data_IF_998565108840
#
_entry.id   IF_998565108840
#
_cell.length_a   1.000
_cell.length_b   1.000
_cell.length_c   1.000
_cell.angle_alpha   90.00
_cell.angle_beta   90.00
_cell.angle_gamma   90.00
#
_symmetry.space_group_name_H-M   'P 1'
#
loop_
_entity.id
_entity.type
_entity.pdbx_description
1 polymer ?
#
# COMPACT_ATOMS: atom_id res chain seq x y z
N UNK A 1 18.03 -36.85 -1.24
CA UNK A 1 17.77 -35.64 -2.37
C UNK A 1 18.45 -35.08 -1.72
N UNK A 2 18.48 -33.68 -2.64
CA UNK A 2 19.41 -32.77 -2.35
C UNK A 2 18.60 -31.82 -1.46
N UNK A 3 19.16 -31.09 -0.12
CA UNK A 3 18.35 -30.07 0.71
C UNK A 3 17.47 -29.11 0.11
N UNK A 4 18.00 -28.98 -1.45
CA UNK A 4 17.22 -27.69 -2.60
C UNK A 4 15.63 -28.38 -2.67
N UNK A 5 16.09 -29.98 -2.96
CA UNK A 5 14.46 -30.41 -3.28
C UNK A 5 13.92 -30.60 -2.15
N UNK A 6 14.19 -30.74 -1.27
CA UNK A 6 13.63 -30.95 -0.02
C UNK A 6 12.80 -29.60 0.31
N UNK A 7 13.36 -28.46 0.54
CA UNK A 7 13.08 -27.34 0.70
C UNK A 7 11.73 -26.75 -0.95
N UNK A 8 11.88 -26.96 -1.90
CA UNK A 8 10.98 -26.87 -3.21
C UNK A 8 9.97 -27.69 -2.65
N UNK A 9 9.81 -29.15 -2.29
CA UNK A 9 8.80 -29.89 -1.79
C UNK A 9 7.81 -29.36 -1.02
N UNK A 10 8.31 -28.59 0.52
CA UNK A 10 7.97 -28.58 1.43
C UNK A 10 6.86 -26.78 0.91
N UNK A 11 7.91 -25.84 0.21
CA UNK A 11 7.12 -24.86 -0.65
C UNK A 11 6.44 -24.84 -1.57
N UNK A 12 5.80 -26.16 -2.32
CA UNK A 12 4.90 -26.43 -3.27
C UNK A 12 4.19 -27.47 -3.03
N UNK A 13 3.64 -27.17 -1.94
CA UNK A 13 3.07 -28.62 -1.47
C UNK A 13 1.83 -29.18 -2.95
N UNK A 14 1.01 -28.47 -3.78
CA UNK A 14 0.27 -28.49 -5.01
C UNK A 14 1.14 -29.76 -6.07
N UNK A 15 2.17 -29.57 -5.44
CA UNK A 15 2.94 -30.59 -6.81
C UNK A 15 2.49 -32.23 -6.54
N UNK A 16 1.95 -32.80 -4.83
CA UNK A 16 1.74 -33.89 -4.37
C UNK A 16 0.16 -33.62 -4.30
N UNK A 17 -0.67 -33.01 -4.44
CA UNK A 17 -2.46 -32.74 -4.24
C UNK A 17 -2.73 -32.17 -3.16
N UNK A 18 -1.49 -31.73 -2.36
CA UNK A 18 -2.01 -30.88 -1.19
C UNK A 18 -2.54 -29.25 -1.66
N UNK A 19 -3.36 -28.78 -0.62
CA UNK A 19 -4.05 -27.52 -0.77
C UNK A 19 -3.27 -25.84 -0.74
N UNK A 20 -3.77 -25.19 -1.45
CA UNK A 20 -3.04 -24.21 -1.59
C UNK A 20 -3.48 -23.00 -0.11
N UNK A 21 -2.96 -22.49 0.31
CA UNK A 21 -2.95 -21.70 1.79
C UNK A 21 -3.20 -20.25 1.43
N UNK A 22 -4.61 -20.05 0.75
CA UNK A 22 -5.27 -19.25 -0.07
C UNK A 22 -5.42 -17.93 0.93
N UNK A 23 -5.93 -18.05 2.11
CA UNK A 23 -6.73 -17.65 2.65
C UNK A 23 -8.10 -17.05 2.52
N UNK A 24 -7.95 -15.86 2.66
CA UNK A 24 -9.51 -15.04 2.10
C UNK A 24 -9.18 -13.95 1.17
N UNK A 25 -9.80 -13.89 0.03
CA UNK A 25 -9.59 -13.55 -1.26
C UNK A 25 -9.40 -11.77 -1.43
N UNK A 26 -8.53 -11.55 -1.68
CA UNK A 26 -8.70 -10.26 -2.29
C UNK A 26 -8.66 -9.92 -3.77
N UNK A 27 -9.93 -10.00 -4.44
CA UNK A 27 -10.36 -9.92 -5.72
C UNK A 27 -10.04 -8.75 -6.22
N UNK A 28 -10.15 -7.32 -5.89
CA UNK A 28 -9.70 -6.07 -7.00
C UNK A 28 -7.92 -6.67 -7.44
N UNK A 29 -6.97 -7.09 -6.04
CA UNK A 29 -5.36 -7.16 -6.78
C UNK A 29 -5.65 -8.80 -7.61
N UNK A 30 -6.45 -9.79 -7.24
CA UNK A 30 -6.12 -11.09 -8.39
C UNK A 30 -7.10 -10.48 -9.68
N UNK A 31 -8.01 -9.92 -10.11
CA UNK A 31 -8.33 -9.72 -11.12
C UNK A 31 -7.19 -8.95 -11.81
N UNK A 32 -6.81 -7.96 -11.41
CA UNK A 32 -5.10 -7.15 -11.81
C UNK A 32 -4.33 -7.66 -12.35
N UNK A 33 -3.73 -8.88 -11.64
CA UNK A 33 -2.71 -10.11 -11.98
C UNK A 33 -2.92 -10.68 -13.06
N UNK A 34 -4.93 -11.13 -13.20
CA UNK A 34 -5.46 -12.24 -13.97
C UNK A 34 -4.95 -11.26 -15.25
N UNK A 35 -5.25 -9.81 -16.00
CA UNK A 35 -5.46 -9.12 -16.74
C UNK A 35 -3.92 -9.19 -17.07
N UNK A 36 -3.26 -8.84 -16.01
CA UNK A 36 -1.59 -8.92 -16.74
C UNK A 36 -1.24 -10.52 -17.39
N UNK A 37 -1.54 -10.99 -16.38
CA UNK A 37 -0.87 -12.37 -17.14
C UNK A 37 -1.24 -12.96 -18.67
N UNK A 38 -2.21 -12.35 -18.70
CA UNK A 38 -2.39 -12.46 -20.20
C UNK A 38 -1.57 -11.82 -21.51
N UNK A 39 -0.75 -11.12 -21.13
CA UNK A 39 0.22 -9.94 -21.79
C UNK A 39 1.56 -10.89 -21.93
N UNK A 40 1.78 -11.53 -20.94
CA UNK A 40 3.54 -12.28 -20.68
C UNK A 40 4.42 -11.88 -20.62
N UNK A 41 4.20 -10.09 -19.89
CA UNK A 41 5.04 -9.15 -19.06
C UNK A 41 5.42 -9.93 -17.69
N UNK A 42 6.29 -9.07 -17.28
CA UNK A 42 6.35 -9.91 -15.63
C UNK A 42 5.43 -8.71 -14.78
N UNK A 43 5.27 -10.02 -13.89
CA UNK A 43 3.92 -8.97 -12.65
C UNK A 43 5.08 -9.02 -11.68
N UNK A 44 4.78 -7.68 -11.20
CA UNK A 44 5.63 -7.12 -9.78
C UNK A 44 4.85 -6.68 -9.01
N UNK A 45 4.60 -7.42 -7.83
CA UNK A 45 3.60 -7.60 -6.73
C UNK A 45 4.92 -6.68 -5.63
N UNK A 46 4.14 -5.21 -5.51
CA UNK A 46 5.21 -4.76 -4.47
C UNK A 46 3.87 -4.18 -3.24
N UNK A 47 4.68 -3.66 -2.19
CA UNK A 47 4.16 -3.31 -1.25
C UNK A 47 4.79 -3.74 0.05
N UNK A 48 4.14 -2.69 1.11
CA UNK A 48 4.98 -2.60 2.50
C UNK A 48 4.98 -4.18 3.27
N UNK A 49 5.56 -4.20 4.37
CA UNK A 49 6.03 -5.74 4.78
C UNK A 49 4.50 -5.99 5.50
N UNK A 50 3.87 -6.96 5.88
CA UNK A 50 2.54 -7.59 5.81
C UNK A 50 1.32 -7.50 5.90
N UNK A 51 1.35 -6.59 4.63
CA UNK A 51 0.06 -6.56 3.37
C UNK A 51 -0.60 -7.53 2.96
N UNK A 52 0.27 -8.67 2.77
CA UNK A 52 -0.60 -9.67 2.53
C UNK A 52 0.09 -10.21 0.93
N UNK A 53 1.17 -9.97 0.49
CA UNK A 53 1.71 -10.14 -0.73
C UNK A 53 1.77 -11.60 -0.79
N UNK A 54 2.43 -12.20 -0.06
CA UNK A 54 2.57 -13.56 0.05
C UNK A 54 1.79 -14.40 -0.50
N UNK A 55 0.63 -14.50 0.47
CA UNK A 55 -1.10 -14.79 0.30
C UNK A 55 -1.34 -14.58 -0.85
N UNK A 56 -1.09 -13.33 -1.77
CA UNK A 56 -1.87 -12.85 -2.66
C UNK A 56 -1.19 -13.94 -4.17
N UNK A 57 0.08 -14.04 -3.59
CA UNK A 57 0.76 -15.11 -4.58
C UNK A 57 -0.04 -16.46 -4.56
N UNK A 58 -0.04 -16.78 -3.03
CA UNK A 58 -0.94 -18.26 -3.50
C UNK A 58 -2.31 -17.86 -3.86
N UNK A 59 -2.78 -16.81 -3.56
CA UNK A 59 -4.32 -16.66 -4.35
C UNK A 59 -4.26 -17.10 -5.88
N UNK A 60 -2.90 -16.39 -6.20
CA UNK A 60 -2.62 -16.33 -7.84
C UNK A 60 -2.55 -17.96 -8.28
N UNK A 61 -1.44 -18.81 -7.39
CA UNK A 61 -1.40 -20.08 -7.79
C UNK A 61 -2.23 -20.85 -7.27
N UNK A 62 -3.49 -20.63 -6.44
CA UNK A 62 -4.76 -21.49 -6.39
C UNK A 62 -5.99 -20.89 -7.65
N UNK A 63 -5.96 -19.43 -8.03
CA UNK A 63 -6.37 -19.34 -9.28
C UNK A 63 -5.84 -20.26 -10.77
N UNK A 64 -4.51 -19.98 -10.88
CA UNK A 64 -3.58 -21.02 -11.71
C UNK A 64 -4.10 -22.53 -12.16
N UNK A 65 -4.45 -22.92 -10.27
CA UNK A 65 -4.24 -24.37 -10.91
C UNK A 65 -6.29 -24.53 -11.20
N UNK A 66 -7.04 -23.75 -10.50
CA UNK A 66 -8.02 -24.17 -10.35
C UNK A 66 -9.00 -23.82 -11.45
N UNK A 67 -9.16 -22.65 -12.33
CA UNK A 67 -9.52 -21.78 -13.36
C UNK A 67 -8.94 -22.36 -14.51
N UNK A 68 -7.38 -21.71 -14.75
CA UNK A 68 -6.61 -22.09 -15.81
C UNK A 68 -6.11 -23.57 -15.85
N UNK A 69 -6.56 -24.19 -14.97
CA UNK A 69 -5.77 -25.67 -15.10
C UNK A 69 -5.01 -26.21 -15.62
N UNK A 70 -3.91 -25.29 -14.73
CA UNK A 70 -2.17 -25.16 -14.99
C UNK A 70 -1.87 -26.55 -14.14
N UNK A 71 -1.04 -27.35 -15.10
CA UNK A 71 -0.66 -28.59 -14.00
C UNK A 71 0.44 -28.45 -13.03
N UNK A 72 0.28 -28.75 -12.10
CA UNK A 72 0.52 -28.25 -10.71
C UNK A 72 2.48 -28.07 -10.92
N UNK A 73 3.03 -28.85 -11.27
CA UNK A 73 4.33 -29.06 -11.57
C UNK A 73 4.52 -28.03 -12.47
N UNK A 74 4.18 -27.38 -13.33
CA UNK A 74 4.39 -26.31 -13.91
C UNK A 74 4.35 -25.34 -13.07
N UNK A 75 3.94 -25.05 -12.16
CA UNK A 75 4.02 -23.82 -11.28
C UNK A 75 4.71 -23.77 -10.20
N UNK A 76 6.31 -22.79 -10.03
CA UNK A 76 7.40 -23.46 -9.57
C UNK A 76 6.95 -22.15 -8.17
N UNK A 77 6.97 -21.91 -6.95
CA UNK A 77 6.94 -20.70 -5.80
C UNK A 77 8.07 -20.91 -5.40
N UNK A 78 8.78 -19.90 -5.21
CA UNK A 78 10.09 -20.05 -4.52
C UNK A 78 9.75 -18.63 -3.07
N UNK A 79 10.14 -18.40 -1.79
CA UNK A 79 10.66 -17.55 -1.48
C UNK A 79 12.19 -17.58 -0.86
N UNK A 80 12.44 -16.33 -1.56
CA UNK A 80 13.88 -16.18 -1.25
C UNK A 80 14.01 -15.97 0.62
N UNK A 81 13.37 -15.72 1.42
CA UNK A 81 13.66 -16.06 2.64
C UNK A 81 13.79 -16.69 3.54
N UNK A 82 13.60 -17.74 2.71
CA UNK A 82 13.94 -19.45 3.06
C UNK A 82 15.33 -19.79 3.66
N UNK A 83 16.11 -20.21 4.81
CA UNK A 83 17.05 -20.19 5.11
C UNK A 83 17.67 -21.37 4.42
N UNK A 84 17.17 -22.62 3.90
CA UNK A 84 17.76 -23.51 3.54
C UNK A 84 18.71 -22.76 2.18
N UNK A 85 17.91 -21.88 1.16
CA UNK A 85 18.59 -21.22 0.26
C UNK A 85 19.56 -20.12 0.37
N UNK A 86 19.87 -19.66 1.72
CA UNK A 86 20.94 -18.62 1.73
C UNK A 86 21.96 -19.01 1.80
N UNK A 87 22.53 -20.65 1.80
CA UNK A 87 24.10 -21.03 1.72
C UNK A 87 24.51 -21.10 0.52
N UNK A 88 23.14 -20.97 -0.79
CA UNK A 88 23.73 -21.09 -1.84
C UNK A 88 24.37 -20.05 -2.86
N UNK A 89 25.59 -20.13 -3.65
CA UNK A 89 26.24 -19.12 -4.05
C UNK A 89 25.06 -18.44 -5.41
N UNK A 90 24.53 -19.13 -6.16
CA UNK A 90 23.82 -18.65 -7.27
C UNK A 90 22.32 -19.44 -6.88
N UNK A 91 21.66 -18.43 -6.05
CA UNK A 91 20.34 -19.24 -5.76
C UNK A 91 19.30 -19.44 -7.20
N UNK A 92 19.28 -18.40 -8.06
CA UNK A 92 18.43 -18.85 -9.21
C UNK A 92 19.18 -20.16 -10.17
N UNK A 93 20.20 -19.97 -10.42
CA UNK A 93 21.02 -21.47 -11.22
C UNK A 93 20.36 -22.26 -10.65
N UNK A 94 20.91 -22.41 -9.36
CA UNK A 94 20.50 -24.00 -8.76
C UNK A 94 19.46 -24.21 -8.38
N UNK A 95 18.66 -23.59 -7.56
CA UNK A 95 17.44 -24.41 -8.07
C UNK A 95 16.58 -24.13 -9.21
N UNK A 96 16.76 -23.81 -10.19
CA UNK A 96 16.05 -23.33 -11.46
C UNK A 96 16.91 -25.02 -12.06
N UNK A 97 17.57 -25.38 -11.95
CA UNK A 97 18.47 -26.75 -12.25
C UNK A 97 17.88 -27.78 -11.74
N UNK A 98 17.75 -27.81 -10.02
CA UNK A 98 17.11 -28.82 -9.40
C UNK A 98 15.71 -28.94 -9.69
N UNK A 99 15.02 -28.26 -9.92
CA UNK A 99 12.90 -28.06 -10.43
C UNK A 99 13.67 -28.46 -11.74
N UNK A 100 14.07 -28.39 -12.54
CA UNK A 100 14.22 -28.75 -14.26
C UNK A 100 14.07 -29.91 -14.19
N UNK A 101 15.45 -30.31 -13.51
CA UNK A 101 15.74 -31.59 -14.04
C UNK A 101 14.99 -32.80 -12.71
N UNK A 102 14.05 -32.52 -11.84
CA UNK A 102 13.63 -33.56 -10.89
C UNK A 102 12.52 -33.24 -10.95
N UNK A 103 11.65 -31.99 -11.53
CA UNK A 103 10.35 -31.99 -11.63
C UNK A 103 8.90 -32.08 -13.00
N UNK A 104 9.96 -30.77 -13.79
CA UNK A 104 9.34 -29.99 -14.97
C UNK A 104 9.83 -30.25 -15.85
N UNK A 105 11.19 -30.86 -16.25
CA UNK A 105 11.52 -30.57 -17.77
C UNK A 105 11.79 -29.59 -18.16
N UNK A 106 11.76 -29.33 -19.55
CA UNK A 106 11.99 -27.93 -20.37
C UNK A 106 11.05 -27.41 -21.01
N UNK A 107 9.68 -28.09 -20.03
CA UNK A 107 8.22 -26.88 -20.72
C UNK A 107 8.36 -25.53 -20.26
N UNK A 108 7.03 -24.95 -20.95
CA UNK A 108 6.80 -23.42 -20.52
C UNK A 108 6.40 -23.79 -18.69
N UNK A 109 6.56 -22.64 -17.69
CA UNK A 109 6.28 -22.99 -16.37
C UNK A 109 6.18 -21.45 -16.11
N UNK A 110 4.95 -21.04 -15.05
CA UNK A 110 5.12 -19.81 -14.34
C UNK A 110 6.14 -20.14 -12.74
N UNK A 111 6.99 -19.08 -12.85
CA UNK A 111 7.82 -18.88 -11.99
C UNK A 111 7.66 -17.62 -11.22
N UNK A 112 7.12 -18.21 -9.68
CA UNK A 112 6.69 -17.16 -8.31
C UNK A 112 8.03 -17.15 -7.58
N UNK A 113 8.28 -16.32 -7.56
CA UNK A 113 9.44 -15.32 -6.43
C UNK A 113 8.87 -14.57 -5.18
N UNK A 114 9.22 -14.73 -4.29
CA UNK A 114 9.02 -14.03 -3.50
C UNK A 114 10.22 -14.00 -2.69
N UNK A 115 9.83 -12.42 -2.16
CA UNK A 115 10.96 -11.57 -1.30
C UNK A 115 12.37 -11.14 -2.24
N UNK A 116 11.99 -11.37 -3.95
CA UNK A 116 13.10 -11.25 -4.25
C UNK A 116 14.80 -10.74 -4.20
N UNK A 117 14.13 -9.62 -3.47
CA UNK A 117 15.47 -8.85 -3.32
C UNK A 117 16.42 -9.16 -1.91
N UNK A 118 16.00 -10.33 -1.28
CA UNK A 118 16.89 -11.58 -0.48
C UNK A 118 18.09 -11.95 -1.71
N UNK A 119 18.29 -11.82 -2.75
CA UNK A 119 18.99 -12.23 -3.42
C UNK A 119 19.92 -10.90 -4.43
N UNK A 120 21.25 -10.89 -3.94
CA UNK A 120 21.79 -9.27 -4.59
C UNK A 120 21.46 -9.76 -6.42
N UNK A 121 21.51 -8.80 -7.16
CA UNK A 121 21.58 -8.48 -8.64
C UNK A 121 20.73 -9.87 -9.05
N UNK A 122 19.71 -9.91 -8.30
CA UNK A 122 18.50 -10.59 -9.01
C UNK A 122 17.90 -10.12 -10.30
N UNK A 123 17.65 -8.95 -10.36
CA UNK A 123 17.46 -8.26 -11.37
C UNK A 123 18.00 -8.79 -13.02
N UNK A 124 18.80 -9.22 -12.98
CA UNK A 124 19.60 -9.66 -13.73
C UNK A 124 19.44 -11.35 -14.38
N UNK A 125 19.06 -11.84 -13.20
CA UNK A 125 18.77 -13.30 -13.23
C UNK A 125 17.27 -13.13 -13.93
N UNK A 126 16.16 -12.33 -13.49
CA UNK A 126 14.94 -11.85 -13.85
C UNK A 126 15.21 -11.42 -15.32
N UNK A 127 15.91 -10.54 -16.06
CA UNK A 127 15.81 -10.32 -17.33
C UNK A 127 16.68 -11.27 -18.28
N UNK A 128 17.16 -12.30 -17.46
CA UNK A 128 17.93 -13.06 -18.48
C UNK A 128 16.76 -14.02 -18.54
N UNK A 129 15.94 -14.79 -17.57
CA UNK A 129 14.98 -15.48 -17.77
C UNK A 129 13.39 -15.26 -18.89
N UNK A 130 13.47 -13.71 -18.67
CA UNK A 130 12.61 -13.02 -19.82
C UNK A 130 13.02 -13.21 -20.89
N UNK A 131 14.45 -12.94 -21.07
CA UNK A 131 14.59 -12.66 -22.72
C UNK A 131 14.63 -14.09 -23.28
N UNK A 132 15.38 -15.21 -22.49
CA UNK A 132 15.17 -16.41 -23.17
C UNK A 132 13.62 -17.14 -23.53
N UNK A 133 12.82 -16.46 -22.55
CA UNK A 133 11.37 -17.33 -22.95
C UNK A 133 11.07 -18.64 -22.34
N UNK A 134 9.86 -18.76 -22.81
CA UNK A 134 9.25 -19.80 -21.87
C UNK A 134 8.78 -20.17 -20.67
N UNK A 135 8.89 -18.62 -20.40
CA UNK A 135 8.41 -18.75 -18.75
C UNK A 135 7.51 -17.32 -18.49
N UNK A 136 6.86 -17.80 -17.69
CA UNK A 136 5.59 -16.82 -17.15
C UNK A 136 6.25 -16.35 -15.41
N UNK A 137 6.64 -15.15 -15.11
CA UNK A 137 7.21 -14.20 -13.95
C UNK A 137 6.17 -13.54 -13.32
N UNK A 138 5.92 -13.79 -12.04
CA UNK A 138 5.62 -13.36 -10.97
C UNK A 138 6.34 -13.17 -10.06
N UNK A 139 6.85 -11.59 -9.32
CA UNK A 139 7.43 -11.48 -8.43
C UNK A 139 7.36 -10.47 -7.55
N UNK A 140 7.57 -10.94 -6.28
CA UNK A 140 7.30 -10.17 -4.81
C UNK A 140 8.52 -9.54 -4.52
N UNK A 141 8.41 -8.13 -3.56
CA UNK A 141 9.37 -7.71 -2.62
C UNK A 141 8.81 -6.17 -1.90
N UNK A 142 9.34 -6.39 -0.92
CA UNK A 142 8.98 -4.55 -0.45
C UNK A 142 8.92 -3.06 -1.44
N UNK A 143 8.18 -2.34 -1.32
CA UNK A 143 8.07 -1.26 -2.21
C UNK A 143 9.60 -0.46 -2.53
N UNK A 144 10.43 -0.39 -1.80
CA UNK A 144 11.80 0.58 -2.06
C UNK A 144 12.78 -0.56 -2.91
N UNK A 145 12.61 -1.91 -2.78
CA UNK A 145 13.50 -2.87 -3.36
C UNK A 145 12.72 -2.85 -4.90
N UNK A 146 11.31 -2.71 -5.27
CA UNK A 146 11.42 -3.09 -6.16
C UNK A 146 10.57 -2.10 -7.41
N UNK A 147 10.04 -0.94 -6.96
CA UNK A 147 9.74 -0.24 -7.60
C UNK A 147 10.88 1.36 -7.57
N UNK A 148 11.46 1.69 -6.77
CA UNK A 148 12.22 2.47 -6.80
C UNK A 148 13.99 1.91 -7.21
N UNK A 149 14.17 1.22 -7.36
CA UNK A 149 15.44 0.54 -7.93
C UNK A 149 15.35 0.15 -9.43
N UNK A 150 16.74 -0.94 -9.66
CA UNK A 150 16.84 -0.79 -10.73
C UNK A 150 16.23 -1.23 -12.08
N UNK A 151 14.78 -1.51 -11.65
CA UNK A 151 13.98 -2.49 -12.24
C UNK A 151 13.45 -1.99 -13.27
N UNK A 152 12.79 -0.37 -12.74
CA UNK A 152 12.65 -0.06 -14.18
C UNK A 152 13.56 0.53 -15.68
N UNK A 153 14.84 0.78 -14.89
CA UNK A 153 15.75 0.82 -16.12
C UNK A 153 16.20 -0.69 -16.88
N UNK A 154 16.37 -1.64 -15.74
CA UNK A 154 16.73 -3.11 -16.30
C UNK A 154 15.87 -3.93 -17.28
N UNK A 155 14.35 -3.97 -16.87
CA UNK A 155 13.28 -4.54 -18.16
C UNK A 155 13.10 -2.78 -18.37
N UNK A 156 13.06 -2.01 -18.65
CA UNK A 156 12.40 -1.36 -19.57
C UNK A 156 10.84 -1.04 -20.24
N UNK A 157 9.85 -0.79 -18.97
CA UNK A 157 8.82 -1.27 -19.12
C UNK A 157 8.48 -2.33 -19.77
N UNK A 158 8.45 -3.46 -19.32
CA UNK A 158 8.33 -4.75 -19.70
C UNK A 158 7.86 -5.70 -18.31
N UNK A 159 7.12 -4.75 -17.50
CA UNK A 159 6.64 -5.37 -16.26
C UNK A 159 5.03 -4.85 -16.01
N UNK A 160 4.23 -5.42 -15.01
CA UNK A 160 3.15 -4.55 -14.65
C UNK A 160 3.38 -4.32 -13.25
N UNK A 161 2.90 -3.35 -12.37
CA UNK A 161 3.63 -3.50 -10.53
C UNK A 161 1.68 -3.23 -10.35
N UNK A 162 1.57 -4.14 -9.51
CA UNK A 162 0.45 -3.99 -8.45
C UNK A 162 1.17 -4.15 -6.87
N UNK A 163 0.94 -2.77 -6.74
CA UNK A 163 1.10 -2.08 -5.32
C UNK A 163 0.22 -2.62 -3.81
N UNK A 164 0.44 -3.24 -3.35
CA UNK A 164 -0.61 -4.24 -2.40
C UNK A 164 -0.21 -3.01 -0.69
N UNK A 165 -1.23 -2.36 -0.61
CA UNK A 165 -1.69 -1.61 0.18
C UNK A 165 -1.99 -2.76 1.31
N UNK A 166 -2.45 -2.29 2.57
CA UNK A 166 -3.29 -3.03 3.46
C UNK A 166 -4.45 -2.95 3.32
N UNK A 167 -5.56 -3.82 4.02
CA UNK A 167 -6.87 -4.03 3.68
C UNK A 167 -7.97 -2.38 3.54
N UNK A 168 -8.24 -2.26 2.76
CA UNK A 168 -9.48 -1.14 2.64
C UNK A 168 -10.70 -1.55 3.30
N UNK A 169 -11.38 -0.28 3.18
CA UNK A 169 -12.28 -0.56 4.18
C UNK A 169 -13.55 -1.83 3.86
N UNK A 170 -13.83 -2.13 2.60
CA UNK A 170 -14.21 -3.09 1.26
C UNK A 170 -13.52 -4.54 2.33
N UNK A 171 -12.74 -4.83 2.04
CA UNK A 171 -12.20 -5.39 2.40
C UNK A 171 -11.80 -5.96 4.28
N UNK A 172 -11.78 -4.64 4.97
CA UNK A 172 -11.66 -5.02 6.33
C UNK A 172 -13.27 -5.48 6.42
N UNK A 173 -14.09 -4.68 5.93
CA UNK A 173 -15.61 -5.71 6.46
C UNK A 173 -15.69 -7.57 5.90
N UNK A 174 -15.09 -7.25 4.55
CA UNK A 174 -14.67 -8.77 4.77
C UNK A 174 -14.22 -9.64 5.59
N UNK A 175 -12.51 -9.64 5.60
CA UNK A 175 -12.34 -10.34 7.05
C UNK A 175 -12.93 -10.01 8.15
N UNK A 176 -13.64 -8.82 8.80
CA UNK A 176 -14.35 -8.61 9.94
C UNK A 176 -15.45 -9.68 9.59
N UNK A 177 -16.03 -10.42 8.65
CA UNK A 177 -16.80 -11.55 8.40
C UNK A 177 -18.33 -11.00 8.51
N UNK A 178 -18.45 -9.70 8.04
CA UNK A 178 -19.39 -8.55 7.27
C UNK A 178 -19.80 -8.71 6.00
N UNK A 179 -20.68 -9.30 5.46
CA UNK A 179 -21.00 -9.31 4.05
C UNK A 179 -21.74 -7.93 3.76
N UNK A 180 -20.94 -6.80 3.02
CA UNK A 180 -21.87 -5.90 2.15
C UNK A 180 -23.07 -5.66 1.58
N UNK A 181 -24.06 -5.50 2.23
CA UNK A 181 -25.17 -5.50 1.17
C UNK A 181 -25.50 -5.04 -0.34
N UNK A 182 -25.38 -5.60 -1.03
CA UNK A 182 -25.44 -4.55 -2.15
C UNK A 182 -26.43 -3.87 -2.49
N UNK A 183 -27.65 -4.30 -1.79
CA UNK A 183 -29.12 -3.15 -1.78
C UNK A 183 -28.80 -2.08 -0.77
N UNK A 184 -29.34 -0.84 -1.31
CA UNK A 184 -28.54 0.41 -0.61
C UNK A 184 -29.89 0.24 1.06
N UNK A 185 -30.73 0.09 0.83
CA UNK A 185 -31.84 0.05 1.54
C UNK A 185 -31.62 -1.12 2.87
N UNK A 186 -31.01 -2.84 2.63
CA UNK A 186 -30.19 -3.15 3.48
C UNK A 186 -28.90 -2.35 4.09
N UNK A 187 -28.09 -2.00 3.14
CA UNK A 187 -27.44 -1.33 3.49
C UNK A 187 -27.69 -0.30 4.84
N UNK A 188 -28.29 0.63 4.35
CA UNK A 188 -28.95 1.62 5.54
C UNK A 188 -29.21 1.29 6.72
N UNK A 189 -30.00 0.22 6.52
CA UNK A 189 -30.36 -0.91 7.94
C UNK A 189 -29.45 -1.25 8.86
N UNK A 190 -28.39 -1.50 8.14
CA UNK A 190 -27.19 -2.13 8.76
C UNK A 190 -26.03 -0.97 9.68
N UNK A 191 -26.35 -0.03 9.17
CA UNK A 191 -25.17 1.69 9.34
C UNK A 191 -24.40 1.89 10.68
N UNK A 192 -25.18 1.02 11.79
CA UNK A 192 -24.72 1.39 13.16
C UNK A 192 -23.50 0.30 12.81
N UNK A 193 -23.98 -0.60 12.65
CA UNK A 193 -22.42 -1.91 13.05
C UNK A 193 -21.61 -1.67 11.58
N UNK A 194 -21.62 -1.15 10.52
CA UNK A 194 -21.08 -0.19 9.41
C UNK A 194 -20.11 0.75 9.83
N UNK A 195 -20.97 1.82 10.91
CA UNK A 195 -20.47 2.45 11.47
C UNK A 195 -19.23 2.22 12.31
N UNK A 196 -19.79 1.30 13.47
CA UNK A 196 -19.25 0.59 14.49
C UNK A 196 -17.49 -0.44 14.00
N UNK A 197 -17.79 -0.72 13.16
CA UNK A 197 -16.48 -1.65 12.36
C UNK A 197 -15.70 -0.70 11.47
N UNK A 198 -16.28 0.78 10.92
CA UNK A 198 -15.44 2.07 10.37
C UNK A 198 -14.49 2.56 11.87
N UNK A 199 -15.03 3.00 12.87
CA UNK A 199 -14.70 3.19 13.94
C UNK A 199 -13.14 2.20 14.38
N UNK A 200 -13.21 1.47 14.12
CA UNK A 200 -12.43 0.10 14.76
C UNK A 200 -11.87 0.35 13.75
N UNK A 201 -11.56 0.31 12.65
CA UNK A 201 -10.82 0.49 11.16
C UNK A 201 -10.19 1.39 11.48
N UNK A 202 -10.53 2.92 11.48
CA UNK A 202 -9.90 4.02 11.98
C UNK A 202 -8.99 3.98 13.24
N UNK A 203 -8.98 3.26 13.92
CA UNK A 203 -7.96 2.72 15.35
C UNK A 203 -6.68 1.92 15.14
N UNK A 204 -7.23 0.75 14.78
CA UNK A 204 -6.41 -0.67 14.41
C UNK A 204 -5.88 -1.04 13.28
N UNK A 205 -6.36 0.22 11.56
CA UNK A 205 -5.82 0.23 10.74
C UNK A 205 -6.88 -1.19 9.63
N UNK A 206 -5.61 -1.27 8.73
CA UNK A 206 -6.12 -2.35 7.68
C UNK A 206 -5.17 -3.79 7.56
N UNK A 207 -3.86 -3.75 8.52
CA UNK A 207 -2.82 -5.16 8.58
C UNK A 207 -3.85 -6.36 8.60
N UNK A 208 -4.13 -7.16 7.73
CA UNK A 208 -4.52 -8.20 7.42
C UNK A 208 -4.63 -9.12 8.95
N UNK A 209 -2.98 -9.44 9.42
CA UNK A 209 -3.42 -10.15 10.90
C UNK A 209 -3.87 -9.42 11.89
N UNK A 210 -3.41 -8.25 11.87
CA UNK A 210 -4.22 -7.57 12.55
C UNK A 210 -6.05 -7.15 12.99
N UNK A 211 -6.17 -7.43 11.98
CA UNK A 211 -7.62 -7.36 11.69
C UNK A 211 -8.28 -9.10 11.84
N UNK A 212 -7.86 -9.62 11.81
CA UNK A 212 -8.04 -10.80 12.12
C UNK A 212 -7.50 -11.18 13.80
N UNK A 213 -6.74 -10.72 14.21
CA UNK A 213 -6.77 -10.98 16.08
C UNK A 213 -7.75 -10.30 16.98
N UNK A 214 -8.13 -10.79 17.88
CA UNK A 214 -9.46 -10.41 18.73
C UNK A 214 -8.64 -9.39 19.62
N UNK A 215 -7.24 -10.23 20.29
CA UNK A 215 -6.97 -9.72 21.61
C UNK A 215 -6.32 -7.93 21.32
N UNK A 216 -6.60 -7.04 21.83
CA UNK A 216 -6.47 -5.51 21.52
C UNK A 216 -4.72 -5.03 21.77
N UNK A 217 -4.70 -5.64 23.19
CA UNK A 217 -2.91 -5.42 23.23
C UNK A 217 -2.12 -6.47 22.29
N UNK A 218 -2.49 -7.86 22.16
CA UNK A 218 -1.84 -8.26 20.44
C UNK A 218 -1.26 -7.72 19.47
N UNK A 219 -2.66 -6.74 19.24
CA UNK A 219 -2.64 -6.04 18.25
C UNK A 219 -1.73 -5.29 17.93
N UNK A 220 -1.70 -4.32 19.19
CA UNK A 220 -0.97 -3.21 19.50
C UNK A 220 0.78 -3.43 19.01
N UNK A 221 0.72 -4.78 19.85
CA UNK A 221 2.42 -5.59 20.31
C UNK A 221 2.96 -5.44 18.62
N UNK A 222 2.16 -5.97 17.76
CA UNK A 222 2.22 -6.84 16.28
C UNK A 222 2.39 -5.36 15.56
N UNK A 223 1.71 -4.44 15.81
CA UNK A 223 1.75 -3.00 14.80
C UNK A 223 3.35 -2.51 15.38
N UNK A 224 3.95 -2.73 16.56
CA UNK A 224 5.15 -2.39 17.42
C UNK A 224 6.13 -3.12 16.17
N UNK A 225 6.23 -4.26 16.41
CA UNK A 225 6.73 -4.98 15.82
C UNK A 225 6.84 -4.95 14.69
N UNK A 226 6.03 -4.70 13.71
CA UNK A 226 5.54 -4.65 12.18
C UNK A 226 6.66 -2.94 11.42
N UNK A 227 6.43 -2.39 12.15
CA UNK A 227 7.42 -0.71 12.69
C UNK A 227 8.92 -1.08 12.78
N UNK A 228 9.13 -1.69 13.86
CA UNK A 228 10.09 -2.23 13.95
C UNK A 228 10.94 -3.09 12.82
N UNK A 229 10.16 -3.89 12.62
CA UNK A 229 10.82 -5.12 11.76
C UNK A 229 11.45 -4.03 9.83
N UNK A 230 9.67 -3.21 9.84
CA UNK A 230 10.22 -2.23 8.14
C UNK A 230 11.28 -0.98 8.64
N UNK A 231 11.25 -0.28 9.56
CA UNK A 231 12.32 0.20 9.84
C UNK A 231 13.71 -0.05 9.73
N UNK A 232 14.12 -1.45 10.36
CA UNK A 232 15.35 -1.84 10.43
C UNK A 232 15.77 -2.54 9.10
N UNK A 233 14.79 -3.29 8.21
CA UNK A 233 15.00 -4.18 7.77
C UNK A 233 15.26 -3.48 6.07
N UNK A 234 13.76 -2.65 6.16
CA UNK A 234 13.90 -2.04 4.83
C UNK A 234 14.03 -0.43 4.77
N UNK A 235 14.59 -0.01 5.61
CA UNK A 235 14.93 1.44 5.70
C UNK A 235 16.70 1.48 6.19
N UNK A 236 17.32 1.09 7.64
CA UNK A 236 18.29 1.00 8.08
C UNK A 236 19.07 0.24 7.25
N UNK A 237 19.25 -1.17 7.39
CA UNK A 237 19.85 -2.10 6.75
C UNK A 237 20.14 -1.74 5.02
N UNK A 238 19.45 -1.62 4.06
CA UNK A 238 18.68 -1.32 2.77
C UNK A 238 19.87 0.28 2.50
N UNK A 239 19.65 1.00 2.99
CA UNK A 239 20.52 2.35 3.24
C UNK A 239 21.49 2.96 3.88
N UNK A 240 21.78 2.24 5.20
CA UNK A 240 22.88 1.70 6.38
C UNK A 240 22.90 2.87 6.49
N UNK A 241 21.78 3.09 7.09
CA UNK A 241 21.86 4.50 8.04
C UNK A 241 22.67 4.85 9.22
N UNK A 242 22.89 5.83 9.30
CA UNK A 242 24.02 6.12 10.00
C UNK A 242 23.58 6.69 11.73
N UNK A 243 22.31 7.36 11.52
CA UNK A 243 21.54 8.21 12.77
C UNK A 243 20.39 7.35 12.78
N UNK A 244 20.92 6.07 13.47
CA UNK A 244 19.47 5.12 14.03
C UNK A 244 18.27 5.57 14.47
N UNK A 245 19.03 6.26 15.61
CA UNK A 245 17.72 7.04 17.04
C UNK A 245 17.13 8.22 16.39
N UNK A 246 17.95 9.29 16.03
CA UNK A 246 17.69 10.50 15.14
C UNK A 246 16.26 10.17 13.95
N UNK A 247 16.21 9.28 12.85
CA UNK A 247 15.38 8.42 11.92
C UNK A 247 14.62 8.29 12.93
N UNK A 248 14.36 7.24 14.29
CA UNK A 248 13.16 6.68 14.96
C UNK A 248 12.64 7.94 15.07
N UNK A 249 13.07 8.95 15.82
CA UNK A 249 12.75 9.87 16.78
C UNK A 249 11.73 10.68 15.18
N UNK A 250 12.23 11.09 13.82
CA UNK A 250 11.51 12.03 13.12
C UNK A 250 10.40 11.40 12.69
N UNK A 251 10.47 9.62 12.61
CA UNK A 251 9.35 8.35 12.50
C UNK A 251 7.85 8.89 12.94
N UNK A 252 8.54 9.10 14.20
CA UNK A 252 7.37 8.90 15.73
C UNK A 252 7.22 10.32 15.48
N UNK A 253 7.83 11.77 15.20
CA UNK A 253 7.29 13.05 14.73
C UNK A 253 6.44 12.87 13.70
N UNK A 254 6.86 12.36 12.69
CA UNK A 254 6.13 12.58 11.62
C UNK A 254 4.65 11.71 11.56
N UNK A 255 4.80 10.69 12.08
CA UNK A 255 3.04 9.48 12.32
C UNK A 255 2.22 10.39 14.04
N UNK A 256 3.15 11.42 14.50
CA UNK A 256 2.25 11.76 15.59
C UNK A 256 1.65 13.31 14.78
N UNK A 257 2.34 13.62 13.69
CA UNK A 257 1.56 14.92 13.26
C UNK A 257 1.46 15.08 12.19
N UNK A 258 0.97 13.82 11.31
CA UNK A 258 0.41 13.40 10.13
C UNK A 258 -0.70 14.32 9.65
N UNK A 259 -1.10 15.00 8.71
CA UNK A 259 -2.18 15.52 7.95
C UNK A 259 -1.78 17.44 8.50
N UNK A 260 -1.40 17.40 9.06
CA UNK A 260 -0.56 18.45 9.21
C UNK A 260 0.65 19.35 8.75
N UNK A 261 0.51 20.31 8.03
CA UNK A 261 2.05 21.25 7.15
C UNK A 261 2.95 20.94 8.05
N UNK A 262 3.88 20.81 7.38
CA UNK A 262 5.04 20.64 8.01
C UNK A 262 6.64 21.62 7.08
N UNK A 263 7.68 22.19 7.52
CA UNK A 263 8.62 22.60 6.85
C UNK A 263 9.80 21.75 7.23
N UNK A 264 10.45 21.67 6.00
CA UNK A 264 12.11 21.08 6.34
C UNK A 264 12.64 21.72 7.75
N UNK A 265 12.66 22.88 7.94
CA UNK A 265 13.14 24.14 8.87
C UNK A 265 12.71 23.10 10.62
N UNK A 266 11.62 22.80 10.60
CA UNK A 266 11.20 22.67 11.57
C UNK A 266 11.64 21.41 11.56
N UNK A 267 11.07 20.70 10.91
CA UNK A 267 11.91 19.26 11.14
C UNK A 267 13.68 19.10 11.68
N UNK A 268 14.26 19.86 10.54
CA UNK A 268 16.18 19.87 10.66
C UNK A 268 16.22 20.20 12.24
N UNK A 269 15.30 21.44 12.87
CA UNK A 269 15.58 21.87 14.50
C UNK A 269 15.08 21.21 15.35
N UNK A 270 14.21 20.04 15.11
CA UNK A 270 13.82 18.97 16.16
C UNK A 270 14.45 17.59 16.09
N UNK A 271 14.58 16.96 14.46
CA UNK A 271 15.65 15.91 14.50
C UNK A 271 17.17 16.76 14.64
N UNK A 272 17.76 17.48 14.98
CA UNK A 272 19.29 17.59 15.01
C UNK A 272 19.39 17.23 13.60
N UNK A 273 19.20 17.07 12.48
CA UNK A 273 19.63 16.23 11.18
C UNK A 273 20.10 17.39 10.47
N UNK A 274 21.17 17.46 9.21
CA UNK A 274 21.24 18.47 8.48
C UNK A 274 20.38 18.41 7.15
N UNK A 275 19.88 19.29 6.01
CA UNK A 275 18.98 18.86 5.40
C UNK A 275 18.97 17.99 4.94
N UNK A 276 20.27 17.38 3.93
CA UNK A 276 20.34 16.74 2.81
C UNK A 276 19.63 14.92 3.08
N UNK A 277 20.30 14.75 4.79
CA UNK A 277 20.28 13.46 5.65
C UNK A 277 18.44 13.69 6.36
N UNK A 278 17.78 14.27 6.65
CA UNK A 278 16.67 14.77 6.77
C UNK A 278 15.43 14.20 5.28
N UNK A 279 16.17 15.21 4.42
CA UNK A 279 15.88 14.26 3.28
C UNK A 279 15.55 13.10 3.07
N UNK A 280 16.52 12.65 3.06
CA UNK A 280 17.08 11.00 2.38
C UNK A 280 16.45 10.08 3.57
N UNK A 281 16.38 10.66 4.82
CA UNK A 281 15.08 9.95 5.85
C UNK A 281 13.88 9.55 5.28
N UNK A 282 13.40 10.93 4.99
CA UNK A 282 11.99 10.84 4.75
C UNK A 282 11.80 10.05 3.77
N UNK A 283 12.84 10.59 2.75
CA UNK A 283 12.59 9.16 1.02
C UNK A 283 12.33 8.18 1.40
N UNK A 284 14.13 7.67 2.25
CA UNK A 284 13.68 6.26 2.88
C UNK A 284 12.45 5.49 3.33
N UNK A 285 11.74 6.47 4.26
CA UNK A 285 10.33 6.13 4.36
C UNK A 285 9.29 6.18 3.51
N UNK A 286 9.21 6.67 2.51
CA UNK A 286 8.41 6.87 1.53
C UNK A 286 8.84 5.79 0.78
N UNK A 287 9.65 5.27 0.61
CA UNK A 287 10.41 3.99 -0.57
C UNK A 287 10.02 3.13 0.55
N UNK A 288 10.09 3.11 1.65
CA UNK A 288 9.51 1.58 2.40
C UNK A 288 8.16 1.51 2.32
N UNK A 289 7.29 2.57 2.18
CA UNK A 289 5.74 2.71 1.80
C UNK A 289 4.97 2.84 2.68
N UNK A 290 5.83 3.65 3.79
CA UNK A 290 5.30 3.54 4.91
C UNK A 290 4.52 5.26 5.64
N UNK A 291 5.68 6.04 4.79
CA UNK A 291 5.26 7.48 4.59
C UNK A 291 5.08 8.08 3.63
N UNK A 292 4.41 8.97 3.61
CA UNK A 292 4.00 9.87 1.90
C UNK A 292 3.88 11.09 2.33
N UNK A 293 4.33 12.18 1.16
CA UNK A 293 4.48 13.67 1.24
C UNK A 293 3.67 13.87 0.16
N UNK A 294 2.52 14.92 1.07
CA UNK A 294 1.75 15.95 -0.33
C UNK A 294 2.19 16.75 -0.28
N UNK A 295 2.52 17.44 -1.73
CA UNK A 295 3.15 19.17 -1.66
C UNK A 295 1.86 19.96 -1.89
N UNK A 296 2.11 21.20 -2.00
CA UNK A 296 1.31 22.09 -2.14
C UNK A 296 1.01 22.38 -3.50
N UNK A 297 -0.31 22.26 -3.44
CA UNK A 297 -0.81 22.83 -4.83
C UNK A 297 -0.79 24.09 -5.65
N UNK A 298 0.19 24.52 -6.79
CA UNK A 298 0.21 25.23 -7.30
C UNK A 298 0.60 24.67 -9.01
N UNK A 299 0.55 25.88 -10.05
CA UNK A 299 1.06 25.34 -11.39
C UNK A 299 2.56 26.24 -11.52
N UNK A 300 2.99 26.77 -10.21
CA UNK A 300 4.56 27.24 -10.39
C UNK A 300 5.20 25.91 -9.53
N UNK A 301 5.86 24.75 -9.63
CA UNK A 301 6.88 24.60 -9.56
C UNK A 301 8.22 25.02 -8.40
N UNK A 302 8.20 25.99 -8.85
CA UNK A 302 9.13 26.74 -7.61
C UNK A 302 8.17 27.14 -7.02
N UNK A 303 6.52 27.79 -6.48
CA UNK A 303 5.93 28.02 -5.30
C UNK A 303 5.65 26.44 -4.46
N UNK A 304 5.41 25.34 -5.78
CA UNK A 304 5.15 24.29 -5.16
C UNK A 304 6.48 23.32 -3.58
N UNK A 305 7.77 23.76 -4.51
CA UNK A 305 8.76 23.38 -4.17
C UNK A 305 9.01 23.97 -2.68
N UNK A 306 9.07 25.25 -2.28
CA UNK A 306 8.81 26.44 -1.15
C UNK A 306 8.22 26.50 -0.03
N UNK A 307 6.97 25.29 -0.35
CA UNK A 307 5.65 25.39 0.58
C UNK A 307 5.91 24.33 1.51
N UNK A 308 5.46 24.27 2.21
CA UNK A 308 5.19 23.04 3.21
C UNK A 308 4.66 21.56 2.66
N UNK A 309 5.27 20.54 3.30
CA UNK A 309 4.47 19.66 2.92
C UNK A 309 3.38 18.82 3.82
N UNK A 310 2.41 17.76 3.34
CA UNK A 310 2.11 17.22 4.19
C UNK A 310 2.28 16.21 4.94
N UNK A 311 2.37 15.22 6.34
CA UNK A 311 2.80 13.74 5.71
C UNK A 311 1.10 13.18 6.00
N UNK A 312 1.55 11.94 5.53
CA UNK A 312 0.02 11.02 5.61
C UNK A 312 1.06 9.26 5.93
N UNK A 313 0.65 8.21 6.27
CA UNK A 313 0.82 6.85 6.67
C UNK A 313 0.17 6.14 6.44
N UNK A 314 1.11 5.12 5.98
CA UNK A 314 0.16 3.86 5.08
C UNK A 314 -1.15 2.84 6.06
N UNK A 315 -1.11 3.15 7.18
CA UNK A 315 -1.82 2.89 8.14
C UNK A 315 -2.04 3.33 9.34
N UNK A 316 -3.53 3.57 9.65
CA UNK A 316 -3.66 4.11 11.06
C UNK A 316 -3.19 3.57 12.21
N UNK A 317 -3.40 1.90 12.22
CA UNK A 317 -3.21 1.60 13.55
C UNK A 317 -1.41 1.29 13.36
N UNK A 318 -0.53 1.37 12.45
CA UNK A 318 0.69 1.47 12.94
C UNK A 318 0.82 2.92 13.66
N UNK A 319 0.09 3.90 13.07
CA UNK A 319 0.38 5.62 13.75
C UNK A 319 0.08 5.83 15.30
N UNK A 320 -1.14 4.89 15.95
CA UNK A 320 -1.42 4.73 16.96
C UNK A 320 -0.91 3.81 17.62
N UNK A 321 -0.09 3.14 16.90
CA UNK A 321 1.19 1.92 18.20
C UNK A 321 2.69 2.77 18.04
N UNK A 322 2.63 4.02 17.80
CA UNK A 322 3.87 4.85 17.89
C UNK A 322 3.81 6.36 18.61
N UNK A 323 2.84 6.89 18.14
CA UNK A 323 1.78 8.34 18.56
C UNK A 323 1.26 7.95 20.06
N UNK A 324 1.75 9.16 20.54
CA UNK A 324 0.11 9.30 22.00
C UNK A 324 -1.43 9.80 21.17
N UNK A 325 -1.83 8.84 21.29
CA UNK A 325 -3.41 8.83 20.90
C UNK A 325 -4.11 9.66 21.77
N UNK A 326 -4.56 10.83 21.04
CA UNK A 326 -5.87 11.69 21.64
C UNK A 326 -7.36 11.85 21.41
N UNK A 327 -8.34 11.57 22.72
CA UNK A 327 -9.24 11.55 21.88
C UNK A 327 -10.09 12.11 20.84
N UNK A 328 -9.64 13.33 20.35
CA UNK A 328 -10.13 14.16 19.70
C UNK A 328 -8.74 13.97 18.27
N UNK A 329 -8.12 12.97 17.90
CA UNK A 329 -7.73 12.42 16.62
C UNK A 329 -8.58 11.98 15.51
N UNK A 330 -9.55 11.34 15.77
CA UNK A 330 -11.00 11.08 14.69
C UNK A 330 -10.80 11.58 13.32
N UNK A 331 -10.47 13.01 13.51
CA UNK A 331 -10.40 14.22 11.80
C UNK A 331 -8.90 13.68 11.32
N UNK A 332 -8.08 13.52 12.14
CA UNK A 332 -6.69 13.17 11.47
C UNK A 332 -6.58 11.89 10.68
N UNK A 333 -7.43 10.69 11.27
CA UNK A 333 -7.30 9.73 11.18
C UNK A 333 -8.20 9.22 9.98
N UNK A 334 -9.52 9.63 9.97
CA UNK A 334 -10.34 9.76 9.14
C UNK A 334 -9.70 10.80 7.44
N UNK A 335 -9.12 11.60 7.65
CA UNK A 335 -8.43 12.08 6.77
C UNK A 335 -6.95 11.58 6.16
N UNK A 336 -6.30 10.89 6.77
CA UNK A 336 -5.35 9.84 6.72
C UNK A 336 -5.89 8.51 6.17
N UNK A 337 -6.92 8.47 5.97
CA UNK A 337 -8.10 7.06 5.63
C UNK A 337 -8.49 7.36 4.34
N UNK A 338 -8.52 8.84 4.04
CA UNK A 338 -9.21 9.48 2.72
C UNK A 338 -7.93 9.73 1.97
N UNK A 339 -6.46 9.78 2.42
CA UNK A 339 -5.52 9.33 1.51
C UNK A 339 -5.45 8.85 1.42
N UNK A 340 -5.71 8.07 2.07
CA UNK A 340 -4.61 6.23 1.46
C UNK A 340 -5.83 5.73 0.53
N UNK A 341 -7.12 5.84 0.68
CA UNK A 341 -8.22 5.81 -0.37
C UNK A 341 -7.90 6.14 -1.87
N UNK A 342 -7.81 7.69 -2.09
CA UNK A 342 -7.05 8.54 -3.07
C UNK A 342 -5.64 7.61 -3.88
N UNK A 343 -4.92 6.91 -3.18
CA UNK A 343 -3.20 6.46 -3.45
C UNK A 343 -3.69 5.44 -4.23
N UNK A 344 -4.86 4.81 -3.56
CA UNK A 344 -4.90 3.29 -3.79
C UNK A 344 -5.96 3.03 -5.32
N UNK A 345 -6.73 4.19 -5.10
CA UNK A 345 -7.26 4.65 -6.78
C UNK A 345 -6.62 5.31 -8.02
N UNK A 346 -4.97 5.46 -7.02
CA UNK A 346 -3.92 5.84 -8.32
C UNK A 346 -3.91 7.16 -8.60
N UNK A 347 -4.65 8.15 -7.81
CA UNK A 347 -4.59 9.59 -7.16
C UNK A 347 -3.23 9.63 -7.13
N UNK A 348 -2.89 11.24 -7.33
CA UNK A 348 -1.40 11.69 -7.06
C UNK A 348 -1.83 13.04 -6.27
N UNK A 349 -2.68 13.08 -4.68
CA UNK A 349 -2.92 14.36 -4.23
C UNK A 349 -2.28 15.39 -3.89
N UNK A 350 -2.42 16.27 -3.87
CA UNK A 350 -2.29 17.68 -3.50
C UNK A 350 -2.84 17.95 -2.39
N UNK A 351 -2.11 19.19 -1.37
CA UNK A 351 -3.37 20.04 -0.20
C UNK A 351 -3.40 21.69 -1.04
N UNK A 352 -4.38 22.44 -0.62
CA UNK A 352 -4.43 23.89 -0.87
C UNK A 352 -4.64 24.62 -0.11
N UNK A 353 -3.78 25.84 0.72
CA UNK A 353 -4.03 26.86 1.23
C UNK A 353 -4.28 28.51 0.76
N UNK A 354 -5.26 28.91 0.56
CA UNK A 354 -5.37 30.43 0.96
C UNK A 354 -5.90 30.74 2.47
N UNK A 355 -7.08 31.62 2.97
CA UNK A 355 -7.22 32.05 4.06
C UNK A 355 -7.79 31.11 4.38
N UNK A 356 -8.19 29.67 3.82
CA UNK A 356 -8.93 28.30 4.61
C UNK A 356 -8.48 27.36 4.00
N UNK A 357 -8.04 26.07 4.26
CA UNK A 357 -7.47 24.79 3.76
C UNK A 357 -8.62 24.03 2.77
N UNK A 358 -7.52 23.17 1.79
CA UNK A 358 -8.35 22.06 1.14
C UNK A 358 -7.71 21.20 1.36
N UNK A 359 -8.24 20.28 1.71
CA UNK A 359 -7.34 18.87 1.84
C UNK A 359 -6.45 18.05 0.83
N UNK A 360 -7.48 17.82 0.04
CA UNK A 360 -6.99 17.20 -1.05
C UNK A 360 -7.30 17.80 -2.56
N UNK A 361 -6.52 18.03 -3.18
CA UNK A 361 -6.58 18.32 -4.76
C UNK A 361 -6.54 17.45 -5.48
N UNK A 362 -7.30 16.65 -6.22
CA UNK A 362 -7.07 16.01 -7.34
C UNK A 362 -6.47 16.60 -9.09
N UNK A 363 -5.44 16.44 -9.55
CA UNK A 363 -5.97 16.75 -11.08
C UNK A 363 -6.25 15.80 -11.95
N UNK A 364 -7.20 15.54 -12.66
CA UNK A 364 -7.98 14.73 -13.27
C UNK A 364 -7.02 14.73 -14.49
N UNK A 365 -7.19 13.80 -15.89
CA UNK A 365 -6.59 13.75 -17.17
C UNK A 365 -7.20 14.35 -17.49
N UNK A 366 -8.18 15.34 -17.68
CA UNK A 366 -8.77 16.32 -18.67
C UNK A 366 -8.43 17.79 -18.17
N UNK A 367 -7.18 17.37 -17.23
CA UNK A 367 -6.90 18.69 -16.99
C UNK A 367 -8.00 19.34 -15.84
N UNK A 368 -9.06 19.00 -15.18
CA UNK A 368 -9.95 19.39 -14.00
C UNK A 368 -9.70 19.19 -13.18
N UNK A 369 -10.06 19.55 -11.58
CA UNK A 369 -9.65 19.64 -10.17
C UNK A 369 -10.75 18.83 -9.32
N UNK A 370 -10.46 17.72 -8.83
CA UNK A 370 -11.55 17.63 -7.66
C UNK A 370 -10.66 18.31 -6.37
N UNK A 371 -11.69 18.97 -5.61
CA UNK A 371 -11.17 19.37 -3.92
C UNK A 371 -12.35 18.86 -3.24
N UNK A 372 -11.56 17.92 -2.35
CA UNK A 372 -11.98 17.41 -1.21
C UNK A 372 -11.58 17.95 -0.06
N UNK A 373 -12.31 18.31 1.10
CA UNK A 373 -12.09 18.52 2.45
C UNK A 373 -12.71 17.31 3.10
N UNK A 374 -11.96 17.35 4.02
CA UNK A 374 -12.37 15.99 5.36
C UNK A 374 -12.60 16.52 6.87
N UNK A 375 -14.13 16.24 6.89
CA UNK A 375 -14.88 16.99 8.40
C UNK A 375 -15.05 15.88 9.34
N UNK A 376 -14.25 15.13 10.01
CA UNK A 376 -15.57 13.66 10.48
C UNK A 376 -16.04 14.25 11.58
N UNK A 377 -16.95 15.22 11.51
CA UNK A 377 -18.18 15.65 12.13
C UNK A 377 -19.63 15.36 11.23
N UNK A 378 -20.89 15.36 12.25
CA UNK A 378 -21.96 15.74 11.80
C UNK A 378 -22.66 17.05 11.74
N UNK A 379 -21.88 18.36 12.40
CA UNK A 379 -21.81 19.60 11.70
C UNK A 379 -20.72 19.90 11.72
N UNK A 380 -20.18 20.26 10.27
CA UNK A 380 -19.35 20.63 9.70
C UNK A 380 -18.57 22.14 10.26
N UNK A 381 -18.26 22.69 10.48
CA UNK A 381 -18.05 24.22 10.56
C UNK A 381 -17.48 24.88 9.31
N UNK A 382 -18.02 26.11 9.26
CA UNK A 382 -18.30 26.95 7.87
C UNK A 382 -16.61 27.00 7.49
N UNK A 383 -15.76 27.25 8.35
CA UNK A 383 -14.26 27.14 7.65
C UNK A 383 -14.14 25.84 6.43
N UNK A 384 -14.57 24.68 6.57
CA UNK A 384 -14.46 23.94 5.60
C UNK A 384 -15.12 23.90 4.29
N UNK A 385 -16.39 24.60 4.52
CA UNK A 385 -17.08 24.98 3.10
C UNK A 385 -16.29 26.05 2.66
N UNK A 386 -15.73 27.00 3.64
CA UNK A 386 -15.07 28.36 2.71
C UNK A 386 -13.89 28.16 1.84
N UNK A 387 -13.26 26.85 2.42
CA UNK A 387 -11.79 26.51 1.76
C UNK A 387 -12.11 26.18 0.43
N UNK A 388 -13.05 25.45 0.27
CA UNK A 388 -13.88 24.43 -1.00
C UNK A 388 -14.33 25.58 -1.80
N UNK A 389 -14.99 26.63 -1.22
CA UNK A 389 -15.70 28.25 -2.26
C UNK A 389 -14.24 28.57 -2.52
N UNK A 390 -13.40 28.94 -1.27
CA UNK A 390 -12.22 29.53 -1.94
C UNK A 390 -11.68 28.95 -3.52
N UNK A 391 -11.51 27.86 -3.06
CA UNK A 391 -10.50 27.13 -4.18
C UNK A 391 -11.23 27.29 -5.69
N UNK A 392 -12.71 26.79 -5.42
CA UNK A 392 -13.36 27.35 -6.85
C UNK A 392 -13.53 28.64 -7.06
N UNK A 393 -13.30 29.60 -6.41
CA UNK A 393 -13.34 31.07 -7.19
C UNK A 393 -12.02 31.34 -7.63
N UNK A 394 -10.48 30.68 -7.08
CA UNK A 394 -9.47 30.79 -7.55
C UNK A 394 -9.56 30.10 -9.17
N UNK A 395 -10.04 28.87 -9.20
CA UNK A 395 -9.48 27.89 -10.41
C UNK A 395 -10.74 27.51 -11.20
N UNK A 396 -11.86 27.89 -10.41
CA UNK A 396 -13.41 28.45 -11.85
C UNK A 396 -13.65 27.10 -12.18
N UNK A 397 -13.53 27.63 -13.28
CA UNK A 397 -14.08 26.38 -14.76
C UNK A 397 -13.50 24.94 -14.95
N UNK A 398 -12.53 24.97 -14.39
CA UNK A 398 -11.55 24.23 -13.95
C UNK A 398 -11.66 23.01 -12.42
N UNK A 399 -12.33 23.34 -11.77
CA UNK A 399 -13.12 22.46 -10.72
C UNK A 399 -14.38 21.71 -11.38
N UNK A 400 -13.98 20.62 -10.96
CA UNK A 400 -15.04 19.53 -11.73
C UNK A 400 -15.85 19.36 -10.63
N UNK A 401 -15.46 18.72 -9.37
CA UNK A 401 -16.40 18.64 -8.03
C UNK A 401 -15.84 19.18 -6.82
N UNK A 402 -16.75 19.24 -6.13
CA UNK A 402 -16.04 19.95 -4.64
C UNK A 402 -17.32 18.71 -3.84
N UNK A 403 -15.73 18.21 -2.84
CA UNK A 403 -16.43 17.14 -2.04
C UNK A 403 -16.07 17.20 -0.79
N UNK A 404 -17.10 17.32 0.17
CA UNK A 404 -17.14 17.19 1.74
C UNK A 404 -17.30 15.92 2.47
N UNK A 405 -16.20 15.36 3.15
CA UNK A 405 -16.42 14.12 3.33
C UNK A 405 -16.63 14.23 4.83
N UNK A 406 -17.88 13.78 5.48
CA UNK A 406 -18.74 13.92 6.76
C UNK A 406 -18.23 12.40 7.05
N UNK A 407 -18.67 12.56 8.65
CA UNK A 407 -18.86 11.29 9.65
C UNK A 407 -19.99 10.67 9.04
N UNK A 408 -21.81 11.06 9.23
CA UNK A 408 -22.89 10.88 8.41
C UNK A 408 -23.88 11.55 7.82
N UNK A 409 -23.28 12.91 7.86
CA UNK A 409 -23.79 13.90 7.00
C UNK A 409 -23.87 13.99 5.67
N UNK A 410 -25.02 14.13 5.15
CA UNK A 410 -25.09 13.17 3.13
C UNK A 410 -26.18 14.68 2.89
N UNK A 411 -25.50 15.40 2.05
CA UNK A 411 -26.54 16.55 1.25
C UNK A 411 -25.67 17.20 0.79
N UNK A 412 -26.50 18.38 -0.21
CA UNK A 412 -26.06 18.73 -1.21
C UNK A 412 -26.05 20.65 -0.59
N UNK A 413 -24.59 21.30 -0.29
CA UNK A 413 -24.95 22.47 0.13
C UNK A 413 -24.01 23.55 -1.07
N UNK A 414 -24.67 24.11 -1.86
CA UNK A 414 -24.36 25.47 -2.29
C UNK A 414 -23.22 24.73 -3.50
N UNK A 415 -23.59 23.57 -4.15
CA UNK A 415 -22.73 23.11 -4.81
C UNK A 415 -21.66 22.05 -4.35
N UNK A 416 -21.73 21.90 -2.81
CA UNK A 416 -20.80 21.09 -2.01
C UNK A 416 -21.14 19.69 -1.77
N UNK A 417 -21.41 18.84 -2.94
CA UNK A 417 -21.31 17.41 -1.61
C UNK A 417 -21.09 16.87 -0.55
N UNK A 418 -21.89 16.80 0.44
CA UNK A 418 -21.25 16.48 1.25
C UNK A 418 -21.65 15.02 1.28
N UNK A 419 -20.94 13.80 1.70
CA UNK A 419 -20.93 12.38 1.92
C UNK A 419 -20.29 11.57 2.79
N UNK A 420 -21.18 10.75 3.34
CA UNK A 420 -20.28 10.14 5.04
C UNK A 420 -19.21 9.39 4.65
N UNK A 421 -18.20 9.55 5.29
CA UNK A 421 -17.07 8.67 5.49
C UNK A 421 -16.99 6.91 5.01
N UNK A 422 -17.96 6.28 5.63
CA UNK A 422 -18.31 5.21 5.40
C UNK A 422 -19.03 4.34 3.71
N UNK A 423 -20.07 5.30 3.12
CA UNK A 423 -20.03 5.60 2.30
C UNK A 423 -19.43 5.48 1.25
N UNK A 424 -18.51 7.07 1.22
CA UNK A 424 -17.59 7.04 0.36
C UNK A 424 -16.47 6.05 0.23
N UNK A 425 -15.94 5.17 1.31
CA UNK A 425 -14.92 4.22 0.93
C UNK A 425 -15.43 3.03 0.47
N UNK A 426 -16.61 3.05 0.90
CA UNK A 426 -17.50 1.34 -0.44
C UNK A 426 -17.99 1.97 -1.82
N UNK A 427 -17.56 2.91 -1.81
CA UNK A 427 -18.10 3.40 -3.65
C UNK A 427 -16.89 3.40 -4.20
N UNK A 428 -16.87 2.67 -5.74
CA UNK A 428 -15.31 2.63 -6.41
C UNK A 428 -15.07 3.64 -7.18
N UNK A 429 -15.97 4.83 -6.84
CA UNK A 429 -15.64 6.11 -7.58
C UNK A 429 -14.89 7.20 -6.77
N UNK A 430 -13.52 8.13 -7.21
CA UNK A 430 -13.11 9.32 -6.57
C UNK A 430 -14.23 10.04 -6.06
#
# INVERSE_FOLDING_TARGET
>A
MSGILEALLRLNPWWYGESVPSGIPRDEYLSKIQRYATTGEIIVIAGVRRSGKTTLLYQTIDYLLKHERIFPKKILFVNFDEPDFSALRDPFAEILSAYRADICGDEEVYLIFDEIQGVPGWERHIKALYDRGGVKLIISGSSSSLIEGNLATLLSGRYFAVTVYPLDFAEYLLFSRFTVPADRLALAAQKFKVMNLLAEYLRTGGFPRIVLQKDQKLKTEYLRSYIDSIVYRDIILTNRVRHVRALKDLLVYLFSNITHPHSYQQLQQQAGLDFATLKEYIGYAGAAGILFEVPFFSYSLKTQSRKNRKCYCIDNGMRNAVSFTFSQDAGLLAENLVFIRLVRLGADPYYWSGKHEVDFVIKNPDNTFDAINVSYTDTPAEREYAGLREFFLEYNSKVRSLLLITRDLEQEIRGIRCIPLWKWLLVNEP
#
